data_IF_454495722583
#
_entry.id   IF_454495722583
#
_cell.length_a   1.000
_cell.length_b   1.000
_cell.length_c   1.000
_cell.angle_alpha   90.00
_cell.angle_beta   90.00
_cell.angle_gamma   90.00
#
_symmetry.space_group_name_H-M   'P 1'
#
loop_
_entity.id
_entity.type
_entity.pdbx_description
1 polymer ?
#
# COMPACT_ATOMS: atom_id res chain seq x y z
N UNK A 1 6.12 -12.01 -2.75
CA UNK A 1 6.99 -10.82 -2.56
C UNK A 1 6.93 -9.91 -3.79
N UNK A 2 5.93 -9.05 -3.82
CA UNK A 2 5.79 -8.06 -4.88
C UNK A 2 5.50 -6.70 -4.28
N UNK A 3 5.18 -5.74 -5.14
CA UNK A 3 4.93 -4.38 -4.70
C UNK A 3 3.52 -3.96 -5.10
N UNK A 4 2.78 -3.43 -4.14
CA UNK A 4 1.38 -3.07 -4.37
C UNK A 4 1.09 -1.67 -3.86
N UNK A 5 -0.15 -1.24 -3.99
CA UNK A 5 -0.58 0.05 -3.49
C UNK A 5 -2.00 -0.06 -2.95
N UNK A 6 -2.18 0.28 -1.68
CA UNK A 6 -3.50 0.23 -1.06
C UNK A 6 -3.95 1.65 -0.69
N UNK A 7 -5.25 1.89 -0.79
CA UNK A 7 -5.80 3.19 -0.47
C UNK A 7 -6.61 3.13 0.81
N UNK A 8 -6.24 3.94 1.78
CA UNK A 8 -6.93 3.98 3.05
C UNK A 8 -7.25 5.41 3.43
N UNK A 9 -8.46 5.65 3.91
CA UNK A 9 -8.87 6.99 4.32
C UNK A 9 -8.59 7.18 5.80
N UNK A 10 -7.91 8.29 6.16
CA UNK A 10 -7.45 8.56 7.54
C UNK A 10 -8.59 8.67 8.54
N UNK A 11 -9.79 8.96 8.06
CA UNK A 11 -10.96 9.04 8.93
C UNK A 11 -11.37 7.64 9.39
N UNK A 12 -11.04 6.64 8.57
CA UNK A 12 -11.37 5.26 8.89
C UNK A 12 -10.15 4.56 9.49
N UNK A 13 -9.03 4.64 8.78
CA UNK A 13 -7.80 4.02 9.22
C UNK A 13 -6.65 5.00 9.09
N UNK A 14 -6.08 5.38 10.22
CA UNK A 14 -5.02 6.38 10.23
C UNK A 14 -3.64 5.71 10.15
N UNK A 15 -2.60 6.53 10.05
CA UNK A 15 -1.23 6.01 9.91
C UNK A 15 -0.69 5.53 11.24
N UNK A 16 -0.75 6.40 12.26
CA UNK A 16 -0.32 6.04 13.61
C UNK A 16 -1.09 4.83 14.08
N UNK A 17 -2.33 4.76 13.64
CA UNK A 17 -3.25 3.65 13.93
C UNK A 17 -2.64 2.31 13.52
N UNK A 18 -1.92 2.30 12.40
CA UNK A 18 -1.31 1.09 11.89
C UNK A 18 0.11 0.92 12.44
N UNK A 19 0.76 2.04 12.76
CA UNK A 19 2.10 2.00 13.34
C UNK A 19 2.07 1.35 14.72
N UNK A 20 1.08 1.71 15.51
CA UNK A 20 0.89 1.12 16.83
C UNK A 20 0.48 -0.34 16.71
N UNK A 21 0.12 -0.74 15.50
CA UNK A 21 -0.24 -2.12 15.21
C UNK A 21 0.80 -2.77 14.31
N UNK A 22 2.02 -2.25 14.36
CA UNK A 22 3.09 -2.75 13.52
C UNK A 22 3.40 -4.22 13.76
N UNK A 23 3.53 -4.58 15.03
CA UNK A 23 3.83 -5.96 15.39
C UNK A 23 2.55 -6.78 15.55
N UNK A 24 1.42 -6.11 15.41
CA UNK A 24 0.13 -6.78 15.57
C UNK A 24 -0.43 -7.20 14.22
N UNK A 25 -0.61 -6.23 13.34
CA UNK A 25 -1.17 -6.51 12.03
C UNK A 25 -2.68 -6.45 12.03
N UNK A 26 -3.23 -6.07 10.90
CA UNK A 26 -4.67 -6.01 10.72
C UNK A 26 -5.06 -6.75 9.45
N UNK A 27 -6.20 -7.44 9.50
CA UNK A 27 -6.68 -8.19 8.36
C UNK A 27 -7.49 -7.27 7.43
N UNK A 28 -7.04 -7.18 6.18
CA UNK A 28 -7.71 -6.39 5.17
C UNK A 28 -8.97 -7.11 4.72
N UNK A 29 -10.02 -7.00 5.53
CA UNK A 29 -11.24 -7.76 5.34
C UNK A 29 -12.33 -6.89 4.73
N UNK A 30 -13.42 -7.55 4.32
CA UNK A 30 -14.57 -6.83 3.80
C UNK A 30 -14.38 -6.37 2.37
N UNK A 31 -13.43 -6.98 1.68
CA UNK A 31 -13.14 -6.63 0.31
C UNK A 31 -14.12 -7.31 -0.65
N UNK A 32 -15.19 -6.60 -0.99
CA UNK A 32 -16.21 -7.13 -1.89
C UNK A 32 -15.86 -6.77 -3.33
N UNK A 33 -14.87 -5.90 -3.49
CA UNK A 33 -14.34 -5.58 -4.82
C UNK A 33 -13.43 -6.71 -5.28
N UNK A 34 -13.80 -7.36 -6.37
CA UNK A 34 -13.08 -8.54 -6.83
C UNK A 34 -11.75 -8.21 -7.48
N UNK A 35 -11.62 -7.02 -8.03
CA UNK A 35 -10.36 -6.59 -8.63
C UNK A 35 -9.29 -6.47 -7.54
N UNK A 36 -9.63 -5.78 -6.46
CA UNK A 36 -8.74 -5.65 -5.31
C UNK A 36 -8.43 -7.02 -4.72
N UNK A 37 -9.47 -7.83 -4.59
CA UNK A 37 -9.34 -9.19 -4.08
C UNK A 37 -8.36 -10.01 -4.93
N UNK A 38 -8.52 -9.93 -6.24
CA UNK A 38 -7.67 -10.66 -7.18
C UNK A 38 -6.20 -10.34 -6.96
N UNK A 39 -5.91 -9.06 -6.73
CA UNK A 39 -4.54 -8.60 -6.52
C UNK A 39 -4.03 -9.06 -5.16
N UNK A 40 -4.93 -9.15 -4.19
CA UNK A 40 -4.57 -9.51 -2.83
C UNK A 40 -4.33 -11.03 -2.73
N UNK A 41 -4.87 -11.78 -3.68
CA UNK A 41 -4.64 -13.22 -3.73
C UNK A 41 -3.21 -13.52 -4.16
N UNK A 42 -2.65 -12.61 -4.96
CA UNK A 42 -1.27 -12.75 -5.42
C UNK A 42 -0.29 -12.39 -4.30
N UNK A 43 -0.78 -11.63 -3.33
CA UNK A 43 0.03 -11.23 -2.18
C UNK A 43 0.39 -12.42 -1.30
N UNK A 44 1.62 -12.42 -0.80
CA UNK A 44 2.06 -13.40 0.18
C UNK A 44 2.78 -12.67 1.31
N UNK A 45 3.25 -13.43 2.30
CA UNK A 45 3.99 -12.85 3.41
C UNK A 45 5.32 -12.29 2.93
N UNK A 46 5.51 -10.98 3.08
CA UNK A 46 6.72 -10.35 2.60
C UNK A 46 6.42 -9.36 1.48
N UNK A 47 5.22 -9.48 0.90
CA UNK A 47 4.78 -8.52 -0.10
C UNK A 47 4.61 -7.15 0.53
N UNK A 48 4.96 -6.11 -0.20
CA UNK A 48 4.92 -4.77 0.34
C UNK A 48 4.10 -3.84 -0.52
N UNK A 49 3.36 -2.96 0.13
CA UNK A 49 2.48 -2.05 -0.57
C UNK A 49 2.71 -0.61 -0.10
N UNK A 50 2.20 0.33 -0.87
CA UNK A 50 2.26 1.72 -0.49
C UNK A 50 1.03 2.09 0.31
N UNK A 51 1.24 2.66 1.47
CA UNK A 51 0.14 3.12 2.29
C UNK A 51 -0.28 4.51 1.85
N UNK A 52 -1.27 4.56 0.98
CA UNK A 52 -1.74 5.79 0.39
C UNK A 52 -3.04 6.24 1.06
N UNK A 53 -3.03 7.46 1.58
CA UNK A 53 -4.23 8.03 2.18
C UNK A 53 -5.14 8.60 1.12
N UNK A 54 -6.34 8.08 1.05
CA UNK A 54 -7.32 8.58 0.09
C UNK A 54 -8.27 9.54 0.79
N UNK A 55 -9.04 10.30 0.00
CA UNK A 55 -10.02 11.26 0.52
C UNK A 55 -9.31 12.46 1.13
N UNK A 56 -8.73 12.26 2.31
CA UNK A 56 -8.05 13.31 3.01
C UNK A 56 -6.55 13.09 2.97
N UNK A 57 -5.86 13.94 2.22
CA UNK A 57 -4.43 13.83 2.08
C UNK A 57 -4.04 13.48 0.66
N UNK A 58 -4.51 12.32 0.20
CA UNK A 58 -4.19 11.81 -1.13
C UNK A 58 -2.68 11.73 -1.29
N UNK A 59 -2.06 11.00 -0.37
CA UNK A 59 -0.60 10.92 -0.31
C UNK A 59 -0.14 9.60 0.28
N UNK A 60 0.97 9.10 -0.24
CA UNK A 60 1.61 7.90 0.30
C UNK A 60 2.53 8.29 1.44
N UNK A 61 2.24 7.81 2.63
CA UNK A 61 2.98 8.24 3.82
C UNK A 61 3.85 7.15 4.42
N UNK A 62 3.65 5.91 3.99
CA UNK A 62 4.41 4.83 4.57
C UNK A 62 4.39 3.55 3.76
N UNK A 63 5.18 2.58 4.19
CA UNK A 63 5.28 1.29 3.54
C UNK A 63 4.60 0.22 4.40
N UNK A 64 3.76 -0.60 3.78
CA UNK A 64 3.09 -1.67 4.48
C UNK A 64 3.57 -3.03 3.98
N UNK A 65 3.55 -4.03 4.85
CA UNK A 65 4.02 -5.37 4.51
C UNK A 65 2.95 -6.40 4.87
N UNK A 66 2.82 -7.42 4.04
CA UNK A 66 1.89 -8.51 4.29
C UNK A 66 2.52 -9.51 5.27
N UNK A 67 1.83 -9.78 6.37
CA UNK A 67 2.38 -10.68 7.39
C UNK A 67 1.53 -11.94 7.59
N UNK A 68 0.57 -12.15 6.71
CA UNK A 68 -0.19 -13.40 6.70
C UNK A 68 -0.70 -13.68 5.29
N UNK A 69 -0.67 -14.96 4.91
CA UNK A 69 -1.13 -15.37 3.59
C UNK A 69 -2.61 -15.05 3.40
N UNK A 70 -3.04 -14.98 2.15
CA UNK A 70 -4.44 -14.72 1.83
C UNK A 70 -5.32 -15.88 2.26
N UNK A 71 -6.04 -15.69 3.35
CA UNK A 71 -6.92 -16.72 3.88
C UNK A 71 -8.37 -16.25 3.83
N UNK A 72 -9.34 -17.18 3.83
CA UNK A 72 -10.78 -16.85 3.77
C UNK A 72 -11.18 -15.77 4.77
N UNK A 73 -11.88 -14.75 4.25
CA UNK A 73 -12.36 -13.65 5.08
C UNK A 73 -13.31 -14.17 6.15
N UNK A 74 -13.03 -13.83 7.42
CA UNK A 74 -13.85 -14.29 8.56
C UNK A 74 -15.29 -13.83 8.49
N UNK A 75 -15.58 -12.88 7.61
CA UNK A 75 -16.93 -12.38 7.43
C UNK A 75 -17.74 -13.31 6.53
N UNK A 76 -17.04 -14.13 5.75
CA UNK A 76 -17.71 -15.03 4.82
C UNK A 76 -17.53 -16.48 5.26
N UNK A 77 -18.63 -17.20 5.42
CA UNK A 77 -18.61 -18.56 5.94
C UNK A 77 -18.49 -19.61 4.83
N UNK A 78 -18.29 -19.15 3.60
CA UNK A 78 -18.18 -20.07 2.47
C UNK A 78 -16.79 -19.98 1.84
N UNK A 79 -15.95 -19.10 2.37
CA UNK A 79 -14.63 -18.92 1.82
C UNK A 79 -14.66 -18.27 0.45
N UNK A 80 -15.71 -17.48 0.21
CA UNK A 80 -15.89 -16.83 -1.09
C UNK A 80 -15.01 -15.59 -1.19
N UNK A 81 -14.60 -15.09 -0.04
CA UNK A 81 -13.71 -13.92 0.02
C UNK A 81 -12.46 -14.28 0.80
N UNK A 82 -11.39 -13.52 0.58
CA UNK A 82 -10.13 -13.76 1.26
C UNK A 82 -9.59 -12.46 1.83
N UNK A 83 -8.58 -12.56 2.68
CA UNK A 83 -7.99 -11.39 3.32
C UNK A 83 -6.54 -11.67 3.72
N UNK A 84 -5.74 -10.62 3.79
CA UNK A 84 -4.36 -10.73 4.25
C UNK A 84 -4.13 -9.79 5.42
N UNK A 85 -3.05 -10.00 6.16
CA UNK A 85 -2.70 -9.13 7.27
C UNK A 85 -1.63 -8.14 6.86
N UNK A 86 -1.90 -6.87 7.10
CA UNK A 86 -0.97 -5.81 6.76
C UNK A 86 -0.37 -5.20 8.02
N UNK A 87 0.86 -4.71 7.91
CA UNK A 87 1.51 -4.03 9.02
C UNK A 87 2.20 -2.78 8.51
N UNK A 88 2.57 -1.90 9.42
CA UNK A 88 3.35 -0.72 9.06
C UNK A 88 4.83 -1.01 9.25
N UNK A 89 5.59 -0.94 8.17
CA UNK A 89 7.02 -1.21 8.22
C UNK A 89 7.77 0.04 8.66
N UNK A 90 7.84 1.01 7.75
CA UNK A 90 8.38 2.32 8.06
C UNK A 90 7.76 3.37 7.14
N UNK A 91 7.67 4.62 7.61
CA UNK A 91 7.09 5.71 6.83
C UNK A 91 8.09 6.35 5.88
N UNK A 92 7.59 7.24 5.04
CA UNK A 92 8.44 8.00 4.14
C UNK A 92 8.79 9.33 4.78
N UNK A 93 9.95 9.87 4.41
CA UNK A 93 10.40 11.14 4.98
C UNK A 93 9.58 12.29 4.40
N UNK A 94 9.24 12.18 3.14
CA UNK A 94 8.38 13.14 2.48
C UNK A 94 7.18 12.42 1.87
N UNK A 95 5.97 12.73 2.37
CA UNK A 95 4.73 12.11 1.87
C UNK A 95 4.51 12.35 0.38
N UNK A 96 4.24 11.27 -0.33
CA UNK A 96 4.06 11.34 -1.77
C UNK A 96 2.61 11.66 -2.12
N UNK A 97 2.31 12.94 -2.27
CA UNK A 97 0.98 13.37 -2.64
C UNK A 97 0.67 13.00 -4.09
N UNK A 98 -0.60 12.90 -4.41
CA UNK A 98 -1.02 12.60 -5.78
C UNK A 98 -0.52 13.68 -6.74
N UNK A 99 -0.37 14.89 -6.21
CA UNK A 99 0.16 16.00 -6.99
C UNK A 99 1.63 15.76 -7.33
N UNK A 100 2.35 15.16 -6.39
CA UNK A 100 3.76 14.82 -6.59
C UNK A 100 3.89 13.72 -7.65
N UNK A 101 2.92 12.81 -7.66
CA UNK A 101 2.87 11.73 -8.64
C UNK A 101 2.68 12.31 -10.04
N UNK A 102 1.93 13.41 -10.11
CA UNK A 102 1.67 14.08 -11.38
C UNK A 102 2.91 14.83 -11.87
N UNK A 103 3.80 15.16 -10.94
CA UNK A 103 5.00 15.92 -11.25
C UNK A 103 6.04 15.06 -11.96
N UNK A 104 5.92 13.75 -11.79
CA UNK A 104 6.82 12.81 -12.46
C UNK A 104 6.09 12.11 -13.59
N UNK A 105 6.40 12.48 -14.86
CA UNK A 105 5.78 11.89 -16.05
C UNK A 105 5.88 10.36 -16.07
N UNK A 106 6.91 9.81 -15.44
CA UNK A 106 7.09 8.36 -15.38
C UNK A 106 6.01 7.74 -14.51
N UNK A 107 5.70 8.39 -13.39
CA UNK A 107 4.69 7.89 -12.46
C UNK A 107 3.30 8.28 -12.91
N UNK A 108 3.23 9.19 -13.87
CA UNK A 108 1.96 9.62 -14.45
C UNK A 108 1.33 8.51 -15.27
N UNK A 109 2.11 7.46 -15.54
CA UNK A 109 1.60 6.33 -16.30
C UNK A 109 1.41 5.12 -15.37
N UNK A 110 1.53 5.36 -14.07
CA UNK A 110 1.29 4.33 -13.07
C UNK A 110 -0.21 4.20 -12.83
N UNK A 111 -0.65 3.01 -12.37
CA UNK A 111 -2.07 2.75 -12.14
C UNK A 111 -2.70 3.82 -11.24
N UNK A 112 -1.90 4.40 -10.35
CA UNK A 112 -2.38 5.42 -9.42
C UNK A 112 -2.90 6.65 -10.16
N UNK A 113 -2.34 6.91 -11.34
CA UNK A 113 -2.76 8.05 -12.15
C UNK A 113 -3.76 7.63 -13.22
N UNK A 114 -3.98 6.32 -13.34
CA UNK A 114 -4.91 5.80 -14.32
C UNK A 114 -6.28 5.58 -13.68
N UNK A 115 -6.31 4.78 -12.62
CA UNK A 115 -7.56 4.43 -11.98
C UNK A 115 -7.52 4.79 -10.50
N UNK A 116 -7.93 6.01 -10.18
CA UNK A 116 -8.03 6.43 -8.79
C UNK A 116 -9.12 5.64 -8.07
N UNK A 117 -9.99 5.03 -8.86
CA UNK A 117 -11.12 4.25 -8.36
C UNK A 117 -10.68 2.84 -7.99
N UNK A 118 -9.47 2.48 -8.40
CA UNK A 118 -8.92 1.16 -8.11
C UNK A 118 -8.18 1.18 -6.78
N UNK A 119 -8.75 0.49 -5.79
CA UNK A 119 -8.19 0.46 -4.44
C UNK A 119 -6.78 -0.14 -4.44
N UNK A 120 -6.69 -1.43 -4.76
CA UNK A 120 -5.43 -2.15 -4.70
C UNK A 120 -4.79 -2.24 -6.08
N UNK A 121 -3.64 -1.62 -6.22
CA UNK A 121 -2.96 -1.54 -7.51
C UNK A 121 -1.63 -2.30 -7.47
N UNK A 122 -1.16 -2.78 -8.63
CA UNK A 122 0.14 -3.44 -8.75
C UNK A 122 1.25 -2.46 -9.12
N UNK A 123 2.38 -2.57 -8.42
CA UNK A 123 3.51 -1.68 -8.66
C UNK A 123 4.76 -2.49 -8.97
N UNK A 124 5.50 -2.08 -10.00
CA UNK A 124 6.73 -2.77 -10.36
C UNK A 124 7.91 -2.23 -9.55
N UNK A 125 9.05 -2.92 -9.66
CA UNK A 125 10.25 -2.56 -8.89
C UNK A 125 10.67 -1.12 -9.12
N UNK A 126 10.74 -0.71 -10.38
CA UNK A 126 11.22 0.62 -10.72
C UNK A 126 10.24 1.70 -10.24
N UNK A 127 8.94 1.42 -10.36
CA UNK A 127 7.93 2.35 -9.87
C UNK A 127 8.05 2.49 -8.35
N UNK A 128 8.14 1.35 -7.67
CA UNK A 128 8.32 1.32 -6.22
C UNK A 128 9.55 2.13 -5.82
N UNK A 129 10.67 1.82 -6.45
CA UNK A 129 11.93 2.48 -6.18
C UNK A 129 11.84 3.98 -6.43
N UNK A 130 11.23 4.37 -7.54
CA UNK A 130 11.11 5.77 -7.90
C UNK A 130 10.28 6.55 -6.90
N UNK A 131 9.12 6.01 -6.52
CA UNK A 131 8.22 6.69 -5.60
C UNK A 131 8.86 6.86 -4.22
N UNK A 132 9.45 5.78 -3.70
CA UNK A 132 10.12 5.82 -2.41
C UNK A 132 11.24 6.86 -2.43
N UNK A 133 12.07 6.78 -3.46
CA UNK A 133 13.18 7.71 -3.64
C UNK A 133 12.66 9.14 -3.82
N UNK A 134 11.49 9.27 -4.42
CA UNK A 134 10.86 10.57 -4.63
C UNK A 134 10.35 11.13 -3.31
N UNK A 135 10.09 10.24 -2.36
CA UNK A 135 9.60 10.65 -1.06
C UNK A 135 10.70 10.85 -0.05
N UNK A 136 11.90 11.17 -0.54
CA UNK A 136 13.01 11.48 0.34
C UNK A 136 13.54 10.26 1.08
N UNK A 137 13.25 9.07 0.57
CA UNK A 137 13.70 7.84 1.21
C UNK A 137 15.07 7.44 0.69
N UNK A 138 15.95 8.43 0.55
CA UNK A 138 17.30 8.18 0.07
C UNK A 138 18.23 7.87 1.23
N UNK A 139 18.16 6.65 1.72
CA UNK A 139 19.04 6.18 2.77
C UNK A 139 20.41 5.92 2.17
N UNK A 140 21.39 6.73 2.55
CA UNK A 140 22.68 6.71 1.89
C UNK A 140 23.84 6.63 2.89
N UNK A 141 23.57 6.12 4.08
CA UNK A 141 24.62 5.98 5.10
C UNK A 141 25.54 4.80 4.76
N UNK A 142 25.27 4.18 3.62
CA UNK A 142 26.03 3.01 3.17
C UNK A 142 27.51 3.34 3.02
N UNK A 143 27.81 4.61 2.76
CA UNK A 143 29.18 5.06 2.65
C UNK A 143 29.31 6.53 3.00
N UNK A 144 30.24 6.83 3.90
CA UNK A 144 30.60 8.22 4.19
C UNK A 144 32.08 8.41 3.93
N UNK A 145 32.69 7.41 3.32
CA UNK A 145 34.12 7.41 3.06
C UNK A 145 34.42 6.61 1.80
#
# INVERSE_FOLDING_TARGET
VAYWLVKSEPSVWSWDQQVAKGAAGEAWTGVRNHSAKLHMVAMRRGDRAFYYHSNEGKEIVGIAEIIREAYPDPTDASGKFVCVDIKADKPLKTPVTLAAVKAEPRLADMALMKYSRLSVQPVTAEEWKLVCKMGGLLEHHHHHH
#
